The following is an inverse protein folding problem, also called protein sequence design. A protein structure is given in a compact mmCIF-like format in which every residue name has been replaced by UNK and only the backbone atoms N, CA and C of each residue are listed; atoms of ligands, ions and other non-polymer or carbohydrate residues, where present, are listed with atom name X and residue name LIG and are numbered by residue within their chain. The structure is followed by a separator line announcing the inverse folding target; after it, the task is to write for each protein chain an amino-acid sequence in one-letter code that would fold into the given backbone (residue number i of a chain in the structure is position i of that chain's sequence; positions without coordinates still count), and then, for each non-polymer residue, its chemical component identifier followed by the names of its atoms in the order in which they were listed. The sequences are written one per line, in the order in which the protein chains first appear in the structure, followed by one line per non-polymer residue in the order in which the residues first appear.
data_IF_365887188363
#
_entry.id   IF_365887188363
#
_cell.length_a   1.000
_cell.length_b   1.000
_cell.length_c   1.000
_cell.angle_alpha   90.00
_cell.angle_beta   90.00
_cell.angle_gamma   90.00
#
_symmetry.space_group_name_H-M   'P 1'
#
loop_
_entity.id
_entity.type
_entity.pdbx_description
1 polymer ?
#
# COMPACT_ATOMS: atom_id res chain seq x y z
N UNK A 1 51.43 -3.21 -8.95
CA UNK A 1 50.98 -2.00 -8.52
C UNK A 1 50.65 -1.66 -9.98
N UNK A 2 49.20 -1.02 -10.20
CA UNK A 2 48.17 -0.76 -9.36
C UNK A 2 47.30 -0.59 -10.31
N UNK A 3 45.56 -0.63 -10.63
CA UNK A 3 44.38 -1.01 -9.49
C UNK A 3 43.31 -1.33 -10.73
N UNK A 4 42.96 -2.45 -10.45
CA UNK A 4 41.96 -3.12 -11.60
C UNK A 4 40.56 -2.43 -10.54
N UNK A 5 39.85 -0.90 -11.43
CA UNK A 5 38.91 -0.27 -10.86
C UNK A 5 37.51 -1.23 -11.01
N UNK A 6 37.14 -1.90 -10.29
CA UNK A 6 35.49 -2.50 -10.18
C UNK A 6 34.53 -1.63 -10.65
N UNK A 7 33.97 -1.58 -11.80
CA UNK A 7 32.64 -0.82 -11.91
C UNK A 7 31.47 -1.53 -11.66
N UNK A 8 31.46 -2.12 -10.16
CA UNK A 8 29.67 -2.43 -9.94
C UNK A 8 28.59 -1.31 -10.20
N UNK A 9 28.22 -1.84 -11.84
CA UNK A 9 27.02 -1.21 -11.65
C UNK A 9 25.84 -2.00 -10.45
N UNK A 10 25.17 -1.11 -10.13
CA UNK A 10 24.68 -1.22 -9.26
C UNK A 10 22.73 -0.34 -10.10
N UNK A 11 22.40 -2.57 -10.27
CA UNK A 11 21.08 -2.46 -11.16
C UNK A 11 20.21 -2.81 -9.91
N UNK A 12 19.47 -1.94 -9.39
CA UNK A 12 18.69 -2.00 -8.43
C UNK A 12 17.29 -2.08 -9.59
N UNK A 13 16.92 -3.40 -10.03
CA UNK A 13 16.00 -3.57 -10.74
C UNK A 13 15.10 -3.25 -9.52
N UNK A 14 13.88 -2.62 -9.32
CA UNK A 14 13.04 -3.02 -8.68
C UNK A 14 11.99 -3.80 -8.69
N UNK A 15 12.46 -4.95 -8.39
CA UNK A 15 11.44 -5.66 -8.03
C UNK A 15 10.40 -5.12 -7.84
N UNK A 16 8.99 -4.89 -8.71
CA UNK A 16 7.66 -4.95 -8.43
C UNK A 16 6.77 -6.04 -7.86
N UNK A 17 7.20 -5.81 -6.20
CA UNK A 17 6.53 -7.16 -5.51
C UNK A 17 5.16 -7.00 -6.44
N UNK A 18 4.46 -7.55 -6.99
CA UNK A 18 3.35 -8.29 -7.44
C UNK A 18 2.48 -8.72 -6.16
N UNK A 19 1.49 -8.37 -5.35
CA UNK A 19 0.71 -8.49 -4.44
C UNK A 19 0.09 -10.10 -5.00
N UNK A 20 1.13 -11.65 -4.33
CA UNK A 20 0.46 -12.82 -4.59
C UNK A 20 0.62 -13.30 -3.33
N UNK A 21 -0.38 -14.42 -3.52
CA UNK A 21 -0.25 -15.37 -1.87
C UNK A 21 0.12 -16.65 -2.61
N UNK A 22 0.73 -16.67 -1.75
CA UNK A 22 2.06 -18.29 -1.67
C UNK A 22 0.45 -18.90 -0.74
N UNK A 23 0.38 -20.01 -1.75
CA UNK A 23 -0.52 -20.81 -0.30
C UNK A 23 -0.41 -22.55 -0.61
N UNK A 24 -0.10 -23.03 0.93
CA UNK A 24 0.48 -24.83 0.77
C UNK A 24 -1.03 -25.31 1.17
N UNK A 25 -1.02 -26.50 0.31
CA UNK A 25 -2.50 -27.66 1.33
C UNK A 25 -1.45 -29.32 0.63
N UNK A 26 -1.89 -29.75 1.26
CA UNK A 26 -1.89 -31.39 1.75
C UNK A 26 -3.02 -31.76 0.32
N UNK A 27 -2.08 -32.97 -0.33
CA UNK A 27 -2.83 -33.54 -1.46
C UNK A 27 -2.76 -34.75 -0.44
N UNK A 28 -3.76 -35.83 -0.05
CA UNK A 28 -4.09 -36.89 0.35
C UNK A 28 -4.78 -37.78 -0.09
N UNK A 29 -5.02 -39.19 -0.41
CA UNK A 29 -5.72 -39.67 -0.52
C UNK A 29 -7.07 -40.10 0.70
N UNK A 30 -8.20 -40.15 0.15
CA UNK A 30 -9.18 -40.03 0.98
C UNK A 30 -9.36 -41.44 1.81
N UNK A 31 -9.07 -42.23 1.24
CA UNK A 31 -9.27 -43.58 1.82
C UNK A 31 -8.59 -44.27 2.88
N UNK A 32 -6.64 -43.68 2.46
CA UNK A 32 -5.82 -44.15 3.51
C UNK A 32 -4.94 -43.32 4.10
N UNK A 33 -5.45 -41.41 4.06
CA UNK A 33 -4.54 -40.82 4.63
C UNK A 33 -3.26 -40.61 4.22
N UNK A 34 -2.76 -41.26 2.70
CA UNK A 34 -1.33 -41.49 2.21
C UNK A 34 -1.30 -39.77 1.49
N UNK A 35 0.08 -39.72 1.81
CA UNK A 35 0.21 -38.50 0.17
C UNK A 35 0.12 -38.89 -0.80
N UNK A 36 -0.16 -37.92 -1.69
CA UNK A 36 -0.37 -38.59 -3.03
C UNK A 36 0.66 -37.45 -3.76
N UNK A 37 2.21 -38.52 -3.66
CA UNK A 37 3.48 -37.84 -4.01
C UNK A 37 3.46 -37.56 -5.62
N UNK A 38 4.62 -36.39 -5.86
CA UNK A 38 4.58 -36.75 -7.39
C UNK A 38 3.60 -36.48 -8.48
N UNK A 39 2.64 -35.90 -7.62
CA UNK A 39 1.16 -35.64 -8.50
C UNK A 39 0.54 -34.52 -9.22
N UNK A 40 0.72 -34.65 -10.55
CA UNK A 40 0.26 -33.56 -11.31
C UNK A 40 -1.23 -33.11 -10.88
N UNK A 41 -1.71 -31.91 -10.41
CA UNK A 41 -3.47 -32.19 -10.49
C UNK A 41 -3.44 -30.75 -10.97
N UNK A 42 -5.05 -30.50 -11.48
CA UNK A 42 -5.98 -29.36 -11.10
C UNK A 42 -6.36 -28.83 -10.22
N UNK A 43 -5.85 -27.58 -9.69
CA UNK A 43 -6.54 -27.07 -8.24
C UNK A 43 -7.14 -25.60 -8.72
N UNK A 44 -8.26 -25.81 -8.18
CA UNK A 44 -9.31 -24.59 -8.33
C UNK A 44 -9.07 -24.04 -7.38
N UNK A 45 -8.49 -23.01 -6.87
CA UNK A 45 -8.65 -22.05 -6.20
C UNK A 45 -9.33 -20.48 -5.92
N UNK A 46 -10.07 -20.43 -4.61
CA UNK A 46 -10.93 -19.55 -4.38
C UNK A 46 -10.72 -18.31 -3.46
N UNK A 47 -10.65 -16.97 -3.87
CA UNK A 47 -10.82 -16.04 -2.93
C UNK A 47 -11.76 -15.16 -2.23
N UNK A 48 -12.46 -15.66 -1.51
CA UNK A 48 -13.80 -14.84 -0.72
C UNK A 48 -13.83 -14.11 0.41
N UNK A 49 -14.89 -13.51 0.67
CA UNK A 49 -14.91 -12.48 1.87
C UNK A 49 -15.69 -13.00 2.87
N UNK A 50 -15.97 -12.50 3.98
CA UNK A 50 -16.16 -13.40 5.12
C UNK A 50 -17.89 -13.53 4.92
N UNK A 51 -18.71 -13.39 4.31
CA UNK A 51 -20.45 -13.26 3.55
C UNK A 51 -19.96 -14.40 2.50
N UNK A 52 -18.80 -15.34 2.14
CA UNK A 52 -19.10 -15.85 1.07
C UNK A 52 -18.57 -15.19 -0.51
N UNK A 53 -18.45 -14.23 -0.26
CA UNK A 53 -18.74 -13.61 -1.66
C UNK A 53 -17.44 -13.47 -2.35
N UNK A 54 -17.18 -14.02 -3.72
CA UNK A 54 -16.31 -14.36 -4.66
C UNK A 54 -15.43 -13.03 -4.80
N UNK A 55 -14.16 -13.44 -4.48
CA UNK A 55 -13.28 -11.69 -4.81
C UNK A 55 -12.07 -12.57 -6.06
N UNK A 56 -12.00 -13.64 -5.98
CA UNK A 56 -11.19 -14.16 -7.35
C UNK A 56 -11.29 -15.54 -7.50
N UNK A 57 -11.56 -16.31 -8.33
CA UNK A 57 -11.41 -17.53 -8.86
C UNK A 57 -10.25 -18.17 -10.38
N UNK A 58 -9.15 -18.54 -9.20
CA UNK A 58 -8.17 -19.49 -10.35
C UNK A 58 -8.12 -21.30 -10.52
N UNK A 59 -8.10 -21.84 -11.66
CA UNK A 59 -7.29 -22.99 -12.01
C UNK A 59 -5.91 -23.03 -11.96
N UNK A 60 -5.12 -23.62 -11.59
CA UNK A 60 -3.54 -23.94 -11.33
C UNK A 60 -3.20 -25.07 -11.64
N UNK A 61 -2.18 -25.62 -12.74
CA UNK A 61 -1.87 -26.99 -12.52
C UNK A 61 -0.71 -26.76 -11.38
N UNK A 62 -0.21 -27.83 -10.44
CA UNK A 62 0.74 -28.10 -9.44
C UNK A 62 1.29 -29.66 -9.07
N UNK A 63 2.61 -29.79 -9.21
CA UNK A 63 3.16 -31.57 -8.66
C UNK A 63 2.91 -31.54 -7.19
N UNK A 64 2.18 -32.19 -6.65
CA UNK A 64 2.92 -31.91 -5.09
C UNK A 64 4.36 -33.09 -5.18
N UNK A 65 4.94 -32.54 -3.73
CA UNK A 65 6.20 -32.79 -3.11
C UNK A 65 5.88 -34.30 -2.50
N UNK A 66 7.31 -35.10 -1.81
CA UNK A 66 7.27 -36.36 -1.67
C UNK A 66 6.15 -36.59 -0.30
N UNK A 67 5.54 -35.39 -0.03
CA UNK A 67 5.03 -35.27 1.22
C UNK A 67 3.29 -34.91 1.06
N UNK A 68 3.16 -34.82 -0.63
CA UNK A 68 2.08 -34.48 -0.76
C UNK A 68 1.49 -33.27 -1.08
N UNK A 69 2.49 -32.57 -1.12
CA UNK A 69 2.17 -30.48 -0.11
C UNK A 69 2.24 -30.28 -1.51
N UNK A 70 1.05 -29.30 -1.98
CA UNK A 70 1.00 -28.73 -3.46
C UNK A 70 1.36 -27.21 -2.91
N UNK A 71 2.28 -26.14 -3.56
CA UNK A 71 2.86 -24.83 -3.06
C UNK A 71 1.96 -24.14 -4.51
N UNK A 72 1.47 -23.13 -4.53
CA UNK A 72 0.37 -22.21 -5.22
C UNK A 72 1.03 -20.78 -4.92
N UNK A 73 0.87 -19.92 -6.15
CA UNK A 73 0.92 -18.64 -6.09
C UNK A 73 -0.21 -18.12 -6.83
N UNK A 74 -1.08 -17.66 -6.02
CA UNK A 74 -2.31 -17.29 -6.47
C UNK A 74 -2.72 -15.74 -6.46
N UNK A 75 -3.35 -15.07 -7.26
CA UNK A 75 -3.92 -13.89 -7.53
C UNK A 75 -1.97 -12.73 -8.23
N UNK A 76 -2.57 -12.04 -8.56
CA UNK A 76 -1.20 -10.65 -9.11
C UNK A 76 -2.13 -9.46 -8.60
N UNK A 77 -1.20 -8.58 -8.94
CA UNK A 77 -1.55 -6.94 -8.28
C UNK A 77 -3.03 -6.60 -8.26
N UNK A 78 -3.87 -6.48 -8.99
CA UNK A 78 -5.60 -6.51 -9.33
C UNK A 78 -6.35 -7.77 -8.38
N UNK A 79 -6.02 -8.92 -8.19
CA UNK A 79 -6.78 -9.48 -7.46
C UNK A 79 -7.98 -8.98 -6.37
N UNK A 80 -7.33 -7.17 -5.87
CA UNK A 80 -7.80 -7.41 -4.57
C UNK A 80 -7.64 -5.48 -4.99
N UNK A 81 -8.11 -5.50 -6.09
CA UNK A 81 -8.59 -3.78 -6.46
C UNK A 81 -10.15 -3.41 -6.40
N UNK A 82 -10.83 -4.63 -6.32
CA UNK A 82 -12.69 -4.21 -6.75
C UNK A 82 -13.05 -4.71 -4.82
N UNK A 83 -11.95 -5.51 -4.25
CA UNK A 83 -12.90 -6.38 -3.04
C UNK A 83 -12.99 -5.05 -2.06
N UNK A 84 -14.42 -5.67 -1.36
CA UNK A 84 -14.62 -4.76 -0.63
C UNK A 84 -14.29 -5.22 1.14
N UNK A 85 -13.11 -3.67 1.30
CA UNK A 85 -11.90 -4.21 2.82
C UNK A 85 -13.24 -4.48 4.20
N UNK A 86 -14.38 -4.00 3.90
CA UNK A 86 -15.26 -3.84 5.10
C UNK A 86 -15.47 -5.00 5.20
N UNK A 87 -15.29 -6.43 4.08
CA UNK A 87 -15.91 -7.46 4.85
C UNK A 87 -14.81 -8.61 5.09
N UNK A 88 -13.41 -8.08 5.68
CA UNK A 88 -12.64 -8.86 6.65
C UNK A 88 -13.32 -9.60 7.47
N UNK A 89 -12.46 -10.79 7.72
CA UNK A 89 -11.49 -11.55 7.06
C UNK A 89 -11.64 -12.35 5.62
N UNK A 90 -10.54 -12.31 4.86
CA UNK A 90 -10.79 -12.85 3.40
C UNK A 90 -10.24 -14.30 3.66
N UNK A 91 -10.69 -15.08 2.86
CA UNK A 91 -10.58 -16.53 2.99
C UNK A 91 -10.32 -17.41 1.27
N UNK A 92 -8.62 -17.95 1.94
CA UNK A 92 -8.68 -18.78 0.58
C UNK A 92 -8.95 -20.27 0.32
N UNK A 93 -9.19 -21.28 -0.09
CA UNK A 93 -9.67 -22.16 -0.58
C UNK A 93 -9.01 -22.84 -1.76
N UNK A 94 -8.51 -24.40 -1.67
CA UNK A 94 -8.40 -25.06 -2.77
C UNK A 94 -9.31 -26.29 -3.12
N UNK A 95 -9.30 -26.80 -4.06
CA UNK A 95 -10.53 -28.19 -4.55
C UNK A 95 -9.54 -28.72 -5.78
N UNK A 96 -9.82 -29.94 -5.39
CA UNK A 96 -8.88 -30.65 -6.75
C UNK A 96 -10.15 -32.15 -6.93
N UNK A 97 -10.22 -32.13 -7.72
CA UNK A 97 -11.22 -33.28 -7.82
C UNK A 97 -12.43 -33.20 -7.19
N UNK A 98 -13.18 -31.49 -7.23
CA UNK A 98 -14.38 -31.86 -6.26
C UNK A 98 -14.17 -32.13 -5.16
N UNK A 99 -12.73 -32.06 -4.54
CA UNK A 99 -12.36 -32.34 -2.73
C UNK A 99 -11.87 -30.88 -2.51
N UNK A 100 -12.64 -30.85 -1.18
CA UNK A 100 -12.01 -29.02 -0.77
C UNK A 100 -10.77 -29.53 0.38
N UNK A 101 -9.66 -29.12 -0.26
CA UNK A 101 -8.14 -29.55 0.47
C UNK A 101 -8.41 -29.07 1.51
N UNK A 102 -8.34 -27.86 1.49
CA UNK A 102 -8.05 -26.48 2.17
C UNK A 102 -8.64 -25.23 2.51
N UNK A 103 -9.28 -24.69 3.93
CA UNK A 103 -9.45 -23.24 3.47
C UNK A 103 -8.83 -22.43 5.07
N UNK A 104 -8.02 -21.39 4.52
CA UNK A 104 -7.32 -20.81 5.71
C UNK A 104 -7.82 -18.98 5.25
N UNK A 105 -7.56 -18.75 6.26
CA UNK A 105 -7.96 -16.90 6.31
C UNK A 105 -6.08 -16.44 5.72
N UNK A 106 -6.62 -15.37 4.85
CA UNK A 106 -5.80 -14.43 4.60
C UNK A 106 -4.64 -13.55 5.82
N UNK A 107 -4.01 -13.52 5.95
CA UNK A 107 -3.32 -12.97 6.99
C UNK A 107 -1.69 -12.09 6.42
N UNK A 108 -1.51 -12.66 5.41
CA UNK A 108 -0.38 -11.96 4.65
C UNK A 108 -0.65 -10.31 4.09
N UNK A 109 0.66 -10.27 3.11
CA UNK A 109 0.85 -9.10 2.37
C UNK A 109 0.00 -8.24 1.75
N UNK A 110 -1.29 -9.04 1.27
CA UNK A 110 -2.16 -8.05 0.66
C UNK A 110 -3.04 -7.30 1.57
N UNK A 111 -3.34 -7.89 2.73
CA UNK A 111 -4.08 -7.33 4.07
C UNK A 111 -3.04 -6.30 4.77
N UNK A 112 -2.21 -6.46 4.64
CA UNK A 112 -1.06 -5.17 5.50
C UNK A 112 -0.89 -4.22 4.52
N UNK A 113 -0.62 -4.97 3.25
CA UNK A 113 -0.50 -3.56 1.85
C UNK A 113 -1.71 -2.75 1.68
N UNK A 114 -2.94 -2.92 1.73
CA UNK A 114 -4.29 -2.17 2.27
C UNK A 114 -4.51 -1.73 3.26
N UNK A 115 -4.19 -2.14 4.36
CA UNK A 115 -3.99 -1.27 5.93
C UNK A 115 -2.90 -0.65 5.96
N UNK A 116 -1.71 -0.26 4.85
CA UNK A 116 -0.86 0.43 4.75
C UNK A 116 -1.76 1.80 4.07
N UNK A 117 -2.28 1.44 2.93
CA UNK A 117 -2.46 2.57 2.01
C UNK A 117 -3.87 2.96 2.79
N UNK A 118 -4.62 2.64 3.44
CA UNK A 118 -5.86 2.89 4.36
C UNK A 118 -5.69 3.58 5.05
N UNK A 119 -4.56 4.02 6.02
CA UNK A 119 -4.15 4.36 7.13
C UNK A 119 -2.69 5.35 6.37
N UNK A 120 -3.55 5.85 5.58
CA UNK A 120 -2.20 7.15 4.89
C UNK A 120 -3.25 8.08 4.46
N UNK A 121 -2.25 9.48 4.11
CA UNK A 121 -2.65 10.70 4.07
C UNK A 121 -2.87 10.80 2.18
N UNK A 122 -4.22 10.65 1.60
CA UNK A 122 -4.64 10.88 0.14
C UNK A 122 -4.56 12.31 -0.20
N UNK A 123 -3.65 12.58 -1.36
CA UNK A 123 -3.73 13.76 -1.97
C UNK A 123 -4.98 14.29 -1.90
N UNK A 124 -6.14 13.74 -2.55
CA UNK A 124 -7.23 14.42 -2.69
C UNK A 124 -7.98 14.61 -1.79
N UNK A 125 -7.92 14.18 -0.37
CA UNK A 125 -7.81 15.61 1.16
C UNK A 125 -7.56 16.70 1.00
N UNK A 126 -6.43 16.73 0.58
CA UNK A 126 -5.44 17.87 0.47
C UNK A 126 -5.92 19.00 -0.12
N UNK A 127 -6.08 18.33 -1.54
CA UNK A 127 -6.60 19.46 -2.48
C UNK A 127 -8.47 19.61 -2.31
N UNK A 128 -8.93 19.21 -2.16
CA UNK A 128 -10.47 19.22 -1.63
C UNK A 128 -10.68 20.32 -0.35
N UNK A 129 -9.41 20.92 0.76
CA UNK A 129 -9.86 21.64 1.17
C UNK A 129 -8.85 23.08 0.50
N UNK A 130 -9.28 24.22 1.77
CA UNK A 130 -8.62 25.39 1.61
C UNK A 130 -8.03 25.24 2.89
N UNK A 131 -6.28 25.54 2.92
CA UNK A 131 -5.67 25.68 4.36
C UNK A 131 -4.99 26.83 4.79
N UNK A 132 -5.77 28.09 5.61
CA UNK A 132 -5.01 29.05 5.92
C UNK A 132 -4.71 28.97 7.64
N UNK A 133 -3.36 29.81 7.50
CA UNK A 133 -2.92 29.94 8.92
C UNK A 133 -2.78 31.71 9.18
N UNK A 134 -2.52 31.64 10.64
CA UNK A 134 -2.23 32.93 11.40
C UNK A 134 -1.23 32.67 12.11
N UNK A 135 -0.03 32.82 12.29
CA UNK A 135 1.34 33.01 12.96
C UNK A 135 1.12 34.41 14.18
N UNK A 136 0.68 33.71 15.17
CA UNK A 136 0.35 34.95 16.47
C UNK A 136 1.31 35.72 16.89
N UNK A 137 2.30 35.09 16.90
CA UNK A 137 4.07 36.12 16.89
C UNK A 137 4.50 36.93 16.16
N UNK A 138 4.23 36.96 14.58
CA UNK A 138 4.60 38.09 13.81
C UNK A 138 3.56 38.91 13.40
N UNK A 139 2.20 38.36 13.30
CA UNK A 139 0.86 38.54 12.49
C UNK A 139 0.72 37.87 11.01
N UNK A 140 1.54 37.16 10.85
CA UNK A 140 1.37 36.93 9.04
C UNK A 140 0.52 35.85 8.57
N UNK A 141 -0.47 36.54 8.00
CA UNK A 141 -1.54 35.63 7.71
C UNK A 141 -0.95 35.29 6.38
N UNK A 142 -1.27 33.88 6.18
CA UNK A 142 -0.95 32.81 4.93
C UNK A 142 -1.42 31.71 4.80
N UNK A 143 -1.59 31.19 3.41
CA UNK A 143 -2.15 29.91 2.89
C UNK A 143 -1.16 28.60 2.56
N UNK A 144 -1.99 27.67 2.56
CA UNK A 144 -1.13 26.47 1.99
C UNK A 144 -2.19 25.97 0.92
N UNK A 145 -1.48 25.76 -0.73
CA UNK A 145 -2.37 24.99 -1.67
C UNK A 145 -1.99 24.08 -2.11
N UNK A 146 -2.61 23.68 -2.58
CA UNK A 146 -2.17 21.67 -3.72
C UNK A 146 -2.89 21.49 -4.59
N UNK A 147 -2.13 21.87 -5.76
CA UNK A 147 -2.61 21.82 -7.12
C UNK A 147 -2.48 20.32 -7.54
N UNK A 148 -3.38 19.50 -8.38
CA UNK A 148 -4.18 18.08 -8.76
C UNK A 148 -3.16 17.82 -10.09
N UNK A 149 -3.31 19.74 -10.93
CA UNK A 149 -2.70 19.62 -12.82
C UNK A 149 -1.03 19.37 -12.32
N UNK A 150 -0.46 20.26 -10.78
CA UNK A 150 1.00 20.16 -11.09
C UNK A 150 1.50 19.43 -10.15
N UNK A 151 1.00 18.48 -9.22
CA UNK A 151 1.13 17.74 -8.04
C UNK A 151 2.18 18.68 -6.95
N UNK A 152 1.89 20.37 -7.32
CA UNK A 152 2.45 20.62 -5.94
C UNK A 152 1.71 21.23 -5.00
N UNK A 153 3.00 21.33 -3.78
CA UNK A 153 2.18 22.57 -2.71
C UNK A 153 2.90 23.98 -2.82
N UNK A 154 2.13 24.95 -2.49
CA UNK A 154 2.22 26.08 -2.55
C UNK A 154 2.47 26.61 -1.06
N UNK A 155 3.37 27.55 -0.33
CA UNK A 155 2.83 28.04 0.71
C UNK A 155 3.54 29.41 0.97
N UNK A 156 2.61 29.92 1.05
CA UNK A 156 2.57 31.70 0.63
C UNK A 156 2.00 32.43 2.17
N UNK A 157 2.91 33.85 2.60
CA UNK A 157 2.17 34.61 3.53
C UNK A 157 2.81 35.99 3.32
N UNK A 158 1.77 36.83 4.07
CA UNK A 158 2.48 38.38 3.72
C UNK A 158 2.79 38.51 5.39
N UNK A 159 3.87 39.35 4.85
CA UNK A 159 4.09 40.30 6.52
C UNK A 159 3.24 41.42 6.77
N UNK A 160 3.15 41.88 7.97
CA UNK A 160 2.67 43.28 8.48
C UNK A 160 3.59 44.70 7.78
N UNK A 161 4.83 44.46 7.73
CA UNK A 161 5.45 45.45 7.13
C UNK A 161 5.82 45.47 5.61
N UNK A 162 4.96 44.67 4.81
CA UNK A 162 5.37 44.32 3.32
C UNK A 162 6.25 43.26 3.10
N UNK A 163 7.29 42.45 3.78
CA UNK A 163 7.76 41.46 3.52
C UNK A 163 6.69 39.98 2.82
N UNK A 164 6.88 38.83 3.03
CA UNK A 164 6.36 37.89 3.20
C UNK A 164 7.24 36.72 2.63
N UNK A 165 6.88 35.15 2.86
CA UNK A 165 7.10 34.25 1.81
C UNK A 165 6.26 33.48 0.68
N UNK A 166 6.96 32.89 -0.44
CA UNK A 166 6.09 31.97 -1.34
C UNK A 166 7.38 31.19 -1.78
N UNK A 167 6.87 29.85 -1.70
CA UNK A 167 7.40 28.97 -2.17
C UNK A 167 6.63 27.67 -2.29
N UNK A 168 7.40 27.32 -3.73
CA UNK A 168 6.23 25.97 -4.27
C UNK A 168 7.21 25.03 -4.73
N UNK A 169 6.72 23.71 -4.47
CA UNK A 169 7.67 22.66 -5.18
C UNK A 169 6.65 21.12 -5.17
N UNK A 170 7.44 20.81 -6.08
CA UNK A 170 6.94 18.83 -5.94
C UNK A 170 6.57 18.48 -4.34
N UNK A 171 5.76 17.43 -3.84
CA UNK A 171 5.75 16.94 -2.81
C UNK A 171 5.29 15.73 -2.95
N UNK A 172 6.10 15.03 -1.37
CA UNK A 172 5.39 13.61 -1.57
C UNK A 172 5.03 13.14 0.03
N UNK A 173 4.18 12.10 0.25
CA UNK A 173 3.53 11.77 1.02
C UNK A 173 4.05 10.61 1.64
N UNK A 174 4.45 10.65 2.76
CA UNK A 174 4.75 9.41 3.93
C UNK A 174 4.04 9.55 5.03
N UNK A 175 2.95 8.32 5.24
CA UNK A 175 1.82 8.44 6.17
C UNK A 175 1.20 9.71 5.90
N UNK A 176 1.01 10.47 7.34
CA UNK A 176 0.70 11.39 7.50
C UNK A 176 1.42 12.82 6.83
N UNK A 177 2.84 12.43 6.74
CA UNK A 177 3.52 13.71 6.62
C UNK A 177 3.73 14.06 5.18
N UNK A 178 3.64 15.44 5.24
CA UNK A 178 4.04 16.04 3.73
C UNK A 178 5.68 16.92 3.50
N UNK A 179 6.14 16.00 2.75
CA UNK A 179 7.76 16.16 2.60
C UNK A 179 8.03 17.10 1.56
N UNK A 180 8.23 18.32 1.10
CA UNK A 180 8.39 19.18 0.37
C UNK A 180 10.06 19.78 0.02
N UNK A 181 10.79 20.55 -0.58
CA UNK A 181 12.11 20.79 -0.77
C UNK A 181 12.83 22.02 0.15
N UNK A 182 11.44 22.64 0.77
CA UNK A 182 11.49 24.06 1.55
C UNK A 182 10.69 23.74 3.15
N UNK A 183 10.52 22.60 3.31
CA UNK A 183 9.87 22.04 4.59
C UNK A 183 9.13 20.89 4.79
N UNK A 184 8.83 20.50 6.02
CA UNK A 184 8.29 18.98 6.51
C UNK A 184 6.98 19.60 7.30
N UNK A 185 5.74 19.30 6.51
CA UNK A 185 4.20 19.11 7.45
C UNK A 185 3.54 17.98 7.54
N UNK A 186 2.82 17.88 8.59
CA UNK A 186 2.20 16.55 8.96
C UNK A 186 0.48 16.88 9.45
N UNK A 187 0.02 16.08 8.56
CA UNK A 187 -1.74 16.25 8.60
C UNK A 187 -1.71 15.57 10.07
N UNK A 188 -2.82 16.36 10.55
CA UNK A 188 -3.54 15.65 11.76
C UNK A 188 -4.61 15.52 11.64
N UNK A 189 -4.94 14.20 11.19
CA UNK A 189 -6.23 13.54 10.36
C UNK A 189 -7.63 14.10 11.59
N UNK A 190 -7.19 13.89 13.10
CA UNK A 190 -8.11 14.21 13.80
C UNK A 190 -8.43 15.74 14.14
N UNK A 191 -7.96 16.42 13.67
CA UNK A 191 -8.32 18.06 13.50
C UNK A 191 -8.64 18.30 12.60
N UNK A 192 -8.33 17.96 11.19
CA UNK A 192 -8.49 18.26 10.04
C UNK A 192 -7.58 19.08 9.68
N UNK A 193 -6.21 19.22 10.10
CA UNK A 193 -5.08 20.63 10.61
C UNK A 193 -3.79 19.83 9.37
N UNK A 194 -3.15 20.82 9.35
CA UNK A 194 -1.65 21.05 8.52
C UNK A 194 -0.44 21.67 9.61
N UNK A 195 0.20 20.78 10.22
CA UNK A 195 0.91 21.68 10.72
C UNK A 195 2.72 21.22 10.69
N UNK A 196 3.50 22.27 10.64
CA UNK A 196 4.94 22.08 10.17
C UNK A 196 5.63 23.47 10.26
N UNK A 197 6.52 23.16 9.51
CA UNK A 197 7.58 24.50 9.61
C UNK A 197 8.39 25.15 8.24
N UNK A 198 7.97 26.16 8.02
CA UNK A 198 8.65 26.87 6.43
C UNK A 198 9.25 27.69 6.76
N UNK A 199 10.37 28.22 6.14
CA UNK A 199 11.22 29.58 6.91
C UNK A 199 11.11 29.73 8.32
N UNK A 200 11.04 28.87 9.32
CA UNK A 200 11.20 29.58 11.00
C UNK A 200 10.01 29.83 11.13
N UNK A 201 9.03 30.05 10.43
CA UNK A 201 7.62 29.96 11.03
C UNK A 201 7.54 28.52 11.43
N UNK A 202 5.99 28.60 12.65
CA UNK A 202 5.15 27.24 13.12
C UNK A 202 4.00 27.34 12.37
N UNK A 203 3.13 26.71 11.17
CA UNK A 203 2.34 26.43 10.44
C UNK A 203 1.12 25.76 11.18
N UNK A 204 0.18 26.37 11.39
CA UNK A 204 -0.82 25.65 11.88
C UNK A 204 -1.93 25.66 10.88
N UNK A 205 -2.33 25.05 9.80
CA UNK A 205 -3.39 25.69 9.08
C UNK A 205 -4.61 24.69 9.12
N UNK A 206 -6.03 25.21 9.02
CA UNK A 206 -6.90 24.73 8.92
C UNK A 206 -8.14 24.62 7.54
#
# INVERSE_FOLDING_TARGET
MKKQFFTILFLFMTLGLNAQIGYQVSLLDAATGQPRADETVSVKVEITDSSGSLICSETKSATSDDFGVLSLTIGNASTFENADWSKLPFYISATVDDVLLGRSQILNVPVAEYAKRADSLDKRTLISKSWSFTDTDTECIGKISFSSSTAKISVTWTDPDGGGFSKSSPYIISGYTIITSFGIFAYNKSKGQIIGIADDIQIIAQ
#
